data_IF_647298411418
#
_entry.id   IF_647298411418
#
_cell.length_a   1.000
_cell.length_b   1.000
_cell.length_c   1.000
_cell.angle_alpha   90.00
_cell.angle_beta   90.00
_cell.angle_gamma   90.00
#
_symmetry.space_group_name_H-M   'P 1'
#
loop_
_entity.id
_entity.type
_entity.pdbx_description
1 polymer ?
#
# COMPACT_ATOMS: atom_id res chain seq x y z
N UNK A 1 20.83 6.66 0.55
CA UNK A 1 19.29 6.66 0.86
C UNK A 1 18.92 5.75 0.46
N UNK A 2 17.79 5.69 1.76
CA UNK A 2 16.55 4.56 1.84
C UNK A 2 16.06 4.38 0.90
N UNK A 3 15.67 3.04 0.47
CA UNK A 3 14.41 2.63 -0.73
C UNK A 3 12.98 2.77 -0.65
N UNK A 4 12.71 4.27 -1.52
CA UNK A 4 11.12 4.36 -1.29
C UNK A 4 10.71 3.35 -2.49
N UNK A 5 9.25 2.80 -1.39
CA UNK A 5 8.42 1.97 -2.73
C UNK A 5 6.81 2.70 -2.38
N UNK A 6 6.56 2.94 -3.94
CA UNK A 6 5.45 3.53 -3.94
C UNK A 6 4.48 2.04 -3.56
N UNK A 7 3.43 2.56 -2.61
CA UNK A 7 2.47 1.52 -1.71
C UNK A 7 1.49 2.18 -1.60
N UNK A 8 -0.21 1.42 -1.59
CA UNK A 8 -1.18 1.86 -1.63
C UNK A 8 -2.00 0.87 0.03
N UNK A 9 -2.78 1.90 0.49
CA UNK A 9 -3.07 1.65 1.90
C UNK A 9 -4.54 1.59 1.86
N UNK A 10 -5.53 1.21 2.41
CA UNK A 10 -6.97 0.71 3.13
C UNK A 10 -6.82 1.44 4.78
N UNK A 11 -7.60 1.83 4.83
CA UNK A 11 -8.41 2.57 6.56
C UNK A 11 -9.94 2.20 6.40
N UNK A 12 -10.10 2.55 7.96
CA UNK A 12 -11.21 2.28 8.54
C UNK A 12 -11.79 4.43 7.98
N UNK A 13 -13.27 4.34 8.19
CA UNK A 13 -13.98 5.47 7.67
C UNK A 13 -13.01 6.78 8.60
N UNK A 14 -12.64 6.52 9.68
CA UNK A 14 -11.62 7.76 10.59
C UNK A 14 -10.39 7.55 9.92
N UNK A 15 -9.88 7.49 9.30
CA UNK A 15 -8.12 7.19 8.75
C UNK A 15 -7.44 6.60 9.97
N UNK A 16 -8.12 5.48 10.63
CA UNK A 16 -7.10 4.52 11.38
C UNK A 16 -6.80 2.97 10.59
N UNK A 17 -5.39 2.80 11.27
CA UNK A 17 -5.78 0.83 11.27
C UNK A 17 -5.13 0.50 12.19
N UNK A 18 -6.34 -0.45 12.73
CA UNK A 18 -6.22 -0.38 14.60
C UNK A 18 -6.40 1.07 14.95
N UNK A 19 -5.52 0.65 16.08
CA UNK A 19 -5.44 1.67 17.02
C UNK A 19 -4.75 3.18 16.69
N UNK A 20 -4.00 3.04 15.25
CA UNK A 20 -3.08 3.95 15.18
C UNK A 20 -3.88 5.41 14.10
N UNK A 21 -3.99 6.39 14.19
CA UNK A 21 -4.64 7.67 13.68
C UNK A 21 -3.85 7.97 12.38
N UNK A 22 -4.08 8.00 11.11
CA UNK A 22 -3.05 8.35 10.11
C UNK A 22 -4.30 9.89 9.98
N UNK A 23 -2.96 10.62 8.68
CA UNK A 23 -3.32 11.92 8.32
C UNK A 23 -3.53 11.95 6.89
N UNK A 24 -3.76 12.77 6.00
CA UNK A 24 -3.38 12.71 4.54
C UNK A 24 -2.37 13.88 4.16
N UNK A 25 -1.34 13.55 3.43
CA UNK A 25 0.02 14.40 3.79
C UNK A 25 0.81 14.67 4.82
N UNK A 26 0.93 13.12 5.50
CA UNK A 26 1.58 13.40 6.42
C UNK A 26 2.72 12.16 6.33
N UNK A 27 4.14 12.10 7.47
CA UNK A 27 4.69 11.32 7.30
C UNK A 27 4.71 10.89 8.80
N UNK A 28 4.84 8.97 9.23
CA UNK A 28 5.00 8.95 10.15
C UNK A 28 5.97 7.68 10.51
N UNK A 29 6.33 7.54 11.44
CA UNK A 29 7.71 6.56 11.58
C UNK A 29 7.19 5.59 13.05
N UNK A 30 7.57 4.21 12.49
CA UNK A 30 7.30 3.13 13.76
C UNK A 30 8.01 2.76 14.61
N UNK A 31 8.32 3.13 15.97
CA UNK A 31 9.36 2.68 16.63
C UNK A 31 9.67 1.33 17.52
N UNK A 32 10.78 0.53 16.96
CA UNK A 32 10.98 -1.04 17.06
C UNK A 32 11.55 -1.53 15.82
N UNK A 33 11.29 -2.92 16.22
CA UNK A 33 11.50 -3.79 15.17
C UNK A 33 10.42 -4.14 14.47
N UNK A 34 10.47 -3.96 12.89
CA UNK A 34 9.79 -3.82 11.49
C UNK A 34 9.56 -5.56 11.55
N UNK A 35 8.31 -6.19 11.36
CA UNK A 35 8.42 -7.38 11.12
C UNK A 35 6.98 -7.73 10.15
N UNK A 36 6.70 -8.46 9.45
CA UNK A 36 5.50 -8.17 8.18
C UNK A 36 4.31 -8.85 9.26
N UNK A 37 3.56 -8.80 9.01
CA UNK A 37 2.22 -9.13 10.49
C UNK A 37 2.09 -8.96 11.74
N UNK A 38 3.37 -8.71 12.25
CA UNK A 38 4.01 -7.86 13.89
C UNK A 38 3.42 -6.89 13.97
N UNK A 39 4.51 -6.10 12.95
CA UNK A 39 5.09 -4.26 13.55
C UNK A 39 4.74 -3.72 12.31
N UNK A 40 5.40 -2.21 12.77
CA UNK A 40 5.57 -1.69 11.70
C UNK A 40 4.33 -1.38 10.78
N UNK A 41 4.48 -0.28 9.81
CA UNK A 41 2.90 0.31 8.94
C UNK A 41 3.00 -0.44 7.75
N UNK A 42 1.79 -1.53 7.87
CA UNK A 42 0.98 -2.04 6.39
C UNK A 42 0.92 -1.48 5.45
N UNK A 43 1.01 -1.86 4.23
CA UNK A 43 0.74 -1.91 3.02
C UNK A 43 0.91 -2.46 1.56
N UNK A 44 0.14 -2.32 0.72
CA UNK A 44 0.71 -3.27 -0.59
C UNK A 44 1.14 -2.33 -1.96
N UNK A 45 1.58 -3.20 -2.62
CA UNK A 45 2.56 -2.78 -4.00
C UNK A 45 1.20 -2.56 -4.66
N UNK A 46 0.79 -3.61 -4.90
CA UNK A 46 -0.82 -3.75 -6.18
C UNK A 46 -2.06 -3.35 -5.04
N UNK A 47 -2.37 -2.54 -5.68
CA UNK A 47 -3.70 -1.38 -4.98
C UNK A 47 -4.55 -2.64 -4.85
N UNK A 48 -4.53 -3.71 -5.40
CA UNK A 48 -6.11 -4.91 -5.40
C UNK A 48 -5.72 -5.67 -4.52
N UNK A 49 -4.65 -5.87 -3.89
CA UNK A 49 -4.21 -6.65 -2.69
C UNK A 49 -5.32 -6.05 -1.48
N UNK A 50 -5.44 -4.97 -1.62
CA UNK A 50 -5.78 -3.96 0.11
C UNK A 50 -7.24 -4.25 -0.37
N UNK A 51 -8.03 -4.62 -1.17
CA UNK A 51 -9.31 -5.19 -1.24
C UNK A 51 -9.25 -6.48 -0.39
N UNK A 52 -8.45 -7.33 -0.37
CA UNK A 52 -7.93 -8.53 1.18
C UNK A 52 -8.61 -8.33 2.37
N UNK A 53 -7.56 -7.08 3.03
CA UNK A 53 -7.90 -6.40 4.35
C UNK A 53 -9.20 -5.04 4.55
N UNK A 54 -9.46 -4.39 3.49
CA UNK A 54 -10.04 -3.53 3.33
C UNK A 54 -11.40 -3.52 2.34
N UNK A 55 -12.65 -3.68 2.65
CA UNK A 55 -13.58 -3.54 1.61
C UNK A 55 -13.94 -2.29 1.58
N UNK A 56 -13.93 -2.15 -0.27
CA UNK A 56 -14.22 -1.57 -0.78
C UNK A 56 -15.44 -0.22 -0.68
N UNK A 57 -16.50 -0.81 0.10
CA UNK A 57 -17.74 -0.28 0.08
C UNK A 57 -17.53 0.46 0.87
N UNK A 58 -16.49 0.23 2.45
CA UNK A 58 -16.76 0.57 3.83
C UNK A 58 -15.77 1.28 4.36
N UNK A 59 -14.46 1.62 3.17
CA UNK A 59 -12.81 1.57 3.61
C UNK A 59 -12.64 3.01 2.99
N UNK A 60 -11.64 3.79 2.86
CA UNK A 60 -10.85 4.97 2.43
C UNK A 60 -9.13 4.54 2.39
N UNK A 61 -9.47 5.06 1.35
CA UNK A 61 -7.86 4.59 0.49
C UNK A 61 -6.82 5.50 -0.25
N UNK A 62 -5.81 5.39 0.44
CA UNK A 62 -4.69 6.18 -0.28
C UNK A 62 -3.54 5.86 -0.85
N UNK A 63 -2.77 6.20 -2.12
CA UNK A 63 -1.36 6.36 -2.49
C UNK A 63 -0.51 7.05 -0.91
N UNK A 64 0.40 5.70 -0.85
CA UNK A 64 1.37 6.08 -0.32
C UNK A 64 2.78 5.62 -0.43
N UNK A 65 3.54 6.41 0.33
CA UNK A 65 5.09 6.01 -0.10
C UNK A 65 5.58 5.25 1.59
N UNK A 66 5.91 4.36 1.12
CA UNK A 66 7.28 3.31 2.13
C UNK A 66 8.81 3.00 1.98
N UNK A 67 8.98 3.07 3.12
CA UNK A 67 10.46 3.55 3.19
C UNK A 67 11.02 2.91 4.82
N UNK A 68 12.15 3.17 4.71
CA UNK A 68 13.63 2.33 5.80
C UNK A 68 13.12 0.99 6.08
N UNK A 69 13.29 0.38 6.97
CA UNK A 69 13.25 -0.75 7.13
C UNK A 69 12.09 -1.66 6.68
N UNK A 70 12.26 -2.44 5.85
CA UNK A 70 11.23 -3.21 5.08
C UNK A 70 11.03 -4.69 5.20
N UNK A 71 9.67 -5.08 5.57
CA UNK A 71 9.94 -6.87 5.31
C UNK A 71 8.22 -7.26 4.92
N UNK A 72 8.59 -8.48 4.20
CA UNK A 72 7.38 -9.09 3.51
C UNK A 72 7.46 -10.18 3.59
N UNK A 73 6.08 -11.25 3.88
CA UNK A 73 5.99 -12.77 3.71
C UNK A 73 6.52 -13.53 2.32
N UNK A 74 7.13 -14.48 2.19
CA UNK A 74 7.83 -15.02 1.27
C UNK A 74 6.64 -15.39 0.25
N UNK A 75 5.75 -16.13 0.68
CA UNK A 75 4.99 -17.07 0.02
C UNK A 75 3.33 -16.40 0.27
N UNK A 76 2.99 -14.86 0.19
CA UNK A 76 2.12 -13.71 1.07
C UNK A 76 1.96 -12.94 -0.51
N UNK A 77 0.67 -12.09 -0.99
CA UNK A 77 0.53 -11.11 -1.67
C UNK A 77 1.63 -9.95 -1.83
N UNK A 78 1.05 -8.92 -2.40
CA UNK A 78 2.39 -7.74 -2.44
C UNK A 78 1.92 -6.86 -0.71
N UNK A 79 1.81 -7.58 0.37
CA UNK A 79 1.78 -6.63 1.56
C UNK A 79 2.95 -6.32 1.70
N UNK A 80 3.40 -5.03 2.48
CA UNK A 80 4.58 -5.07 3.18
C UNK A 80 4.38 -4.59 5.01
N UNK A 81 5.72 -4.51 5.13
CA UNK A 81 5.71 -3.73 6.38
C UNK A 81 6.79 -2.92 6.73
N UNK A 82 6.40 -1.68 6.74
CA UNK A 82 7.70 -0.02 6.81
C UNK A 82 7.94 0.26 8.01
N UNK A 83 8.85 0.71 8.36
CA UNK A 83 9.03 1.26 9.58
C UNK A 83 8.66 2.82 9.63
N UNK A 84 8.62 3.36 8.22
CA UNK A 84 7.93 4.74 7.61
C UNK A 84 7.50 4.97 6.30
N UNK A 85 5.94 5.83 6.58
CA UNK A 85 5.05 5.40 5.26
C UNK A 85 4.50 7.02 5.41
N UNK A 86 4.74 7.64 4.18
CA UNK A 86 3.73 8.93 3.76
C UNK A 86 2.73 8.71 2.98
N UNK A 87 1.96 8.91 3.82
CA UNK A 87 0.07 9.55 3.25
C UNK A 87 -0.13 10.22 2.26
N UNK A 88 0.15 9.98 0.64
CA UNK A 88 0.32 10.97 -0.10
C UNK A 88 -0.82 11.90 -0.24
N UNK A 89 -2.29 11.16 -0.75
CA UNK A 89 -2.98 11.72 -1.17
C UNK A 89 -3.92 10.41 -0.70
N UNK A 90 -5.58 11.03 -0.37
CA UNK A 90 -6.49 10.26 -0.69
C UNK A 90 -7.17 10.17 -1.90
N UNK A 91 -7.60 8.67 -2.63
CA UNK A 91 -7.90 8.37 -3.83
C UNK A 91 -9.30 8.13 -3.18
N UNK A 92 -10.09 8.86 -4.57
CA UNK A 92 -11.58 8.21 -4.54
C UNK A 92 -11.76 6.18 -4.87
N UNK A 93 -12.87 5.99 -4.98
CA UNK A 93 -12.70 4.50 -5.40
C UNK A 93 -12.00 4.12 -6.72
N UNK A 94 -13.06 4.89 -7.77
CA UNK A 94 -12.75 5.27 -9.44
C UNK A 94 -11.11 5.36 -9.29
N UNK A 95 -10.29 6.18 -9.03
CA UNK A 95 -9.14 6.79 -8.82
C UNK A 95 -8.22 5.41 -8.36
N UNK A 96 -8.61 4.58 -7.18
CA UNK A 96 -7.86 3.47 -6.78
C UNK A 96 -7.92 2.33 -7.68
N UNK A 97 -9.08 2.52 -7.95
CA UNK A 97 -9.33 0.88 -9.93
C UNK A 97 -8.27 1.63 -10.88
N UNK A 98 -8.50 2.65 -11.11
CA UNK A 98 -7.41 3.24 -12.13
C UNK A 98 -5.72 2.74 -11.69
N UNK A 99 -5.39 3.08 -10.66
CA UNK A 99 -3.98 2.66 -9.90
C UNK A 99 -4.05 1.49 -10.32
N UNK A 100 -4.67 0.58 -9.83
CA UNK A 100 -4.77 -1.38 -10.06
C UNK A 100 -4.51 -1.71 -11.70
N UNK A 101 -5.42 -0.76 -12.06
CA UNK A 101 -5.00 -0.87 -14.00
C UNK A 101 -3.73 -1.09 -14.30
N UNK A 102 -3.21 0.32 -14.19
CA UNK A 102 -1.98 0.88 -14.15
C UNK A 102 -0.97 -0.41 -13.56
N UNK A 103 -0.94 -0.69 -12.36
CA UNK A 103 -0.39 -1.72 -11.78
C UNK A 103 0.43 -2.62 -12.47
N UNK A 104 -1.14 -3.27 -13.06
CA UNK A 104 -1.09 -4.57 -13.53
C UNK A 104 -0.55 -4.28 -14.67
N UNK A 105 -0.57 -2.72 -15.62
CA UNK A 105 -0.08 -3.17 -17.25
C UNK A 105 1.50 -2.74 -17.02
N UNK A 106 2.11 -2.16 -15.78
CA UNK A 106 3.87 -2.25 -15.56
C UNK A 106 4.11 -3.51 -15.02
N UNK A 107 3.04 -4.82 -15.43
CA UNK A 107 4.14 -6.01 -15.04
C UNK A 107 3.58 -6.86 -16.47
N UNK A 108 2.84 -6.17 -17.63
CA UNK A 108 2.97 -6.91 -18.48
C UNK A 108 4.73 -7.07 -19.94
N UNK A 109 4.81 -7.84 -19.83
CA UNK A 109 5.57 -8.15 -20.76
C UNK A 109 5.80 -7.69 -22.20
N UNK A 110 5.75 -6.15 -22.43
CA UNK A 110 5.71 -5.67 -24.05
C UNK A 110 6.71 -5.62 -25.04
N UNK A 111 7.71 -7.24 -24.38
CA UNK A 111 8.41 -7.87 -25.82
C UNK A 111 7.42 -8.96 -26.60
N UNK A 112 6.31 -9.46 -25.87
CA UNK A 112 5.24 -10.76 -26.18
C UNK A 112 4.34 -9.23 -26.99
N UNK A 113 4.27 -8.80 -28.34
CA UNK A 113 3.36 -8.59 -29.56
C UNK A 113 1.72 -9.39 -28.87
N UNK A 114 1.24 -9.17 -28.54
CA UNK A 114 -0.27 -9.58 -28.35
C UNK A 114 -0.09 -9.32 -29.61
N UNK A 115 -0.31 -10.78 -30.36
CA UNK A 115 -0.64 -11.40 -31.80
C UNK A 115 -1.98 -11.59 -31.59
N UNK A 116 -2.72 -10.58 -32.16
CA UNK A 116 -4.00 -10.08 -32.25
C UNK A 116 -4.57 -11.21 -34.03
#
# INVERSE_FOLDING_TARGET
MTKEIVTFKGFNKELKCRDFQFEIGKTFHHEGKVEACGSGFHACESPFDVFGYYSPADSRFAETISFGVTDREEDGDTKIASASITIKAELTLPQFIQRGIEWIWSKIDKSLEQQI
#
